data_IF_420659433281
#
_entry.id   IF_420659433281
#
_cell.length_a   1.000
_cell.length_b   1.000
_cell.length_c   1.000
_cell.angle_alpha   90.00
_cell.angle_beta   90.00
_cell.angle_gamma   90.00
#
_symmetry.space_group_name_H-M   'P 1'
#
loop_
_entity.id
_entity.type
_entity.pdbx_description
1 polymer ?
#
# COMPACT_ATOMS: atom_id res chain seq x y z
N UNK A 1 30.92 0.86 -38.92
CA UNK A 1 29.62 0.19 -38.06
C UNK A 1 29.70 -1.28 -38.49
N UNK A 2 30.20 -1.85 -37.10
CA UNK A 2 30.56 -3.83 -37.88
C UNK A 2 29.02 -3.84 -37.16
N UNK A 3 28.43 -4.88 -37.68
CA UNK A 3 27.13 -5.34 -38.03
C UNK A 3 27.10 -6.43 -36.31
N UNK A 4 26.10 -5.78 -35.91
CA UNK A 4 25.62 -6.56 -34.27
C UNK A 4 24.92 -7.48 -35.00
N UNK A 5 25.45 -9.15 -34.35
CA UNK A 5 24.94 -10.05 -34.41
C UNK A 5 23.47 -10.70 -34.23
N UNK A 6 22.73 -10.46 -35.08
CA UNK A 6 21.45 -10.98 -35.08
C UNK A 6 21.06 -12.05 -33.53
N UNK A 7 21.96 -13.04 -33.35
CA UNK A 7 21.80 -13.86 -32.21
C UNK A 7 22.36 -12.94 -30.78
N UNK A 8 23.23 -12.34 -30.87
CA UNK A 8 23.43 -11.49 -30.03
C UNK A 8 22.38 -10.68 -29.06
N UNK A 9 21.31 -9.85 -30.35
CA UNK A 9 20.17 -8.95 -30.64
C UNK A 9 19.32 -9.84 -29.77
N UNK A 10 19.25 -11.19 -30.47
CA UNK A 10 18.11 -11.67 -29.55
C UNK A 10 18.22 -12.54 -28.01
N UNK A 11 19.76 -12.66 -27.62
CA UNK A 11 19.98 -13.00 -26.45
C UNK A 11 19.73 -12.33 -25.52
N UNK A 12 20.38 -11.16 -26.04
CA UNK A 12 20.17 -10.03 -25.18
C UNK A 12 18.31 -9.44 -24.98
N UNK A 13 17.65 -9.32 -25.94
CA UNK A 13 15.87 -9.22 -25.99
C UNK A 13 15.52 -10.20 -24.48
N UNK A 14 15.70 -11.47 -25.54
CA UNK A 14 15.72 -12.83 -24.26
C UNK A 14 15.97 -12.75 -22.99
N UNK A 15 17.00 -11.41 -22.45
CA UNK A 15 17.11 -11.54 -21.16
C UNK A 15 16.62 -10.39 -20.33
N UNK A 16 15.89 -9.64 -21.16
CA UNK A 16 15.45 -7.89 -20.75
C UNK A 16 13.88 -8.36 -20.09
N UNK A 17 13.58 -9.95 -20.94
CA UNK A 17 12.53 -10.23 -21.07
C UNK A 17 12.17 -10.94 -19.05
N UNK A 18 13.35 -11.39 -19.06
CA UNK A 18 13.54 -12.27 -17.43
C UNK A 18 13.22 -11.18 -16.42
N UNK A 19 13.59 -10.30 -16.69
CA UNK A 19 13.96 -9.07 -15.49
C UNK A 19 12.75 -7.89 -15.10
N UNK A 20 11.36 -8.13 -16.15
CA UNK A 20 10.61 -7.24 -15.78
C UNK A 20 9.29 -7.98 -15.04
N UNK A 21 9.64 -9.22 -15.11
CA UNK A 21 8.49 -9.96 -13.80
C UNK A 21 9.21 -10.20 -12.12
N UNK A 22 9.23 -8.78 -11.99
CA UNK A 22 9.66 -8.56 -10.34
C UNK A 22 8.37 -8.34 -9.64
N UNK A 23 8.06 -9.72 -8.70
CA UNK A 23 7.00 -9.83 -7.77
C UNK A 23 7.23 -8.64 -6.72
N UNK A 24 5.92 -7.73 -6.80
CA UNK A 24 5.81 -6.49 -5.78
C UNK A 24 5.30 -7.61 -4.44
N UNK A 25 6.15 -8.08 -3.52
CA UNK A 25 5.69 -7.85 -2.23
C UNK A 25 4.93 -7.51 -1.24
N UNK A 26 3.80 -7.06 -1.00
CA UNK A 26 3.31 -6.41 0.39
C UNK A 26 3.49 -7.16 1.32
N UNK A 27 4.50 -6.55 2.61
CA UNK A 27 4.68 -7.27 3.95
C UNK A 27 3.19 -6.57 4.62
N UNK A 28 2.76 -7.77 5.03
CA UNK A 28 1.89 -6.90 6.52
C UNK A 28 3.27 -7.29 7.67
N UNK A 29 3.21 -6.38 8.53
CA UNK A 29 4.40 -6.51 9.49
C UNK A 29 3.43 -7.03 10.32
N UNK A 30 3.89 -8.14 11.37
CA UNK A 30 3.36 -8.76 12.33
C UNK A 30 3.46 -7.63 13.21
N UNK A 31 1.60 -7.83 13.67
CA UNK A 31 0.98 -6.92 14.84
C UNK A 31 2.21 -7.77 16.49
N UNK A 32 2.36 -6.87 17.21
CA UNK A 32 2.37 -6.73 18.49
C UNK A 32 1.94 -7.84 19.63
N UNK A 33 2.35 -8.91 19.76
CA UNK A 33 1.68 -9.89 20.56
C UNK A 33 0.85 -9.16 21.35
N UNK A 34 0.51 -8.08 21.93
CA UNK A 34 0.25 -7.77 23.11
C UNK A 34 -0.72 -6.82 22.42
N UNK A 35 -1.31 -5.97 20.82
CA UNK A 35 -2.08 -5.59 20.37
C UNK A 35 -3.78 -6.59 20.41
N UNK A 36 -3.97 -5.89 20.87
CA UNK A 36 -5.93 -6.31 21.06
C UNK A 36 -6.53 -5.15 20.53
N UNK A 37 -7.72 -5.61 19.09
CA UNK A 37 -8.38 -4.46 18.89
C UNK A 37 -9.29 -4.12 20.17
N UNK A 38 -9.66 -4.73 20.88
CA UNK A 38 -10.83 -4.78 21.45
C UNK A 38 -10.49 -4.01 22.90
N UNK A 39 -9.17 -3.47 22.85
CA UNK A 39 -8.85 -2.39 24.27
C UNK A 39 -9.03 -1.02 23.36
N UNK A 40 -9.38 -0.72 22.46
CA UNK A 40 -9.30 0.65 21.74
C UNK A 40 -11.26 0.98 21.50
N UNK A 41 -11.64 2.39 22.08
CA UNK A 41 -13.14 2.64 21.67
C UNK A 41 -13.13 3.64 20.32
N UNK A 42 -12.28 3.85 19.94
CA UNK A 42 -11.97 5.00 19.10
C UNK A 42 -11.18 5.31 18.17
N UNK A 43 -10.91 4.96 17.01
CA UNK A 43 -10.08 5.41 15.78
C UNK A 43 -9.83 6.31 15.10
N UNK A 44 -8.72 6.91 14.31
CA UNK A 44 -8.67 8.43 13.51
C UNK A 44 -7.85 7.66 12.44
N UNK A 45 -7.46 8.55 11.50
CA UNK A 45 -6.21 8.05 10.19
C UNK A 45 -5.18 9.28 11.01
N UNK A 46 -4.08 8.48 10.44
CA UNK A 46 -2.85 9.71 10.25
C UNK A 46 -3.51 10.65 9.07
N UNK A 47 -2.45 11.78 8.77
CA UNK A 47 -2.59 13.02 7.97
C UNK A 47 -1.47 12.41 6.76
N UNK A 48 -2.03 11.82 5.61
CA UNK A 48 -1.02 11.21 4.73
C UNK A 48 -0.38 12.57 3.80
N UNK A 49 0.97 12.86 4.51
CA UNK A 49 1.67 13.42 3.98
C UNK A 49 2.48 13.08 2.86
N UNK A 50 1.95 12.18 1.86
CA UNK A 50 2.41 11.87 0.58
C UNK A 50 3.32 12.56 0.13
N UNK A 51 4.55 12.31 -0.19
CA UNK A 51 5.40 13.60 -1.33
C UNK A 51 6.08 12.70 -2.08
N UNK A 52 5.72 13.61 -3.60
CA UNK A 52 6.06 12.85 -4.84
C UNK A 52 5.49 13.04 -5.89
N UNK A 53 5.57 12.13 -7.04
CA UNK A 53 4.55 12.07 -8.41
C UNK A 53 3.34 11.26 -7.38
N UNK A 54 2.26 12.08 -7.66
CA UNK A 54 0.83 11.27 -7.00
C UNK A 54 -0.01 11.06 -8.15
N UNK A 55 -0.13 9.52 -8.42
CA UNK A 55 -1.62 9.49 -9.34
C UNK A 55 -2.84 10.39 -9.43
N UNK A 56 -3.50 10.72 -10.72
CA UNK A 56 -4.65 11.49 -10.54
C UNK A 56 -5.71 10.98 -10.04
N UNK A 57 -6.27 9.64 -9.51
CA UNK A 57 -6.51 9.15 -8.32
C UNK A 57 -5.92 8.88 -7.23
N UNK A 58 -4.95 9.22 -6.70
CA UNK A 58 -4.44 8.66 -5.42
C UNK A 58 -5.29 9.33 -4.17
N UNK A 59 -5.89 10.16 -4.52
CA UNK A 59 -6.87 10.65 -3.09
C UNK A 59 -8.01 10.40 -3.20
N UNK A 60 -8.91 9.45 -4.45
CA UNK A 60 -9.98 9.13 -4.40
C UNK A 60 -9.51 7.32 -4.00
N UNK A 61 -8.52 6.91 -4.54
CA UNK A 61 -8.43 5.48 -3.88
C UNK A 61 -8.00 5.60 -2.30
N UNK A 62 -6.88 6.51 -1.76
CA UNK A 62 -7.03 6.73 0.00
C UNK A 62 -8.26 6.69 0.32
N UNK A 63 -9.31 7.48 -0.01
CA UNK A 63 -10.77 7.81 0.55
C UNK A 63 -11.73 6.76 0.94
N UNK A 64 -11.48 6.33 -0.46
CA UNK A 64 -12.39 4.72 -0.59
C UNK A 64 -11.64 3.66 0.55
N UNK A 65 -10.36 3.43 0.37
CA UNK A 65 -9.66 2.96 1.53
C UNK A 65 -10.15 2.85 2.77
N UNK A 66 -10.10 4.45 2.97
CA UNK A 66 -10.95 4.68 4.59
C UNK A 66 -12.42 4.49 4.79
N UNK A 67 -12.79 4.86 3.55
CA UNK A 67 -14.63 4.23 3.75
C UNK A 67 -14.46 3.01 4.31
N UNK A 68 -13.95 2.13 3.54
CA UNK A 68 -14.09 0.58 3.74
C UNK A 68 -13.28 0.08 5.07
N UNK A 69 -12.36 0.50 5.72
CA UNK A 69 -11.37 0.76 7.02
C UNK A 69 -12.70 0.80 7.78
N UNK A 70 -13.21 2.86 7.75
CA UNK A 70 -13.97 3.09 8.62
C UNK A 70 -15.49 1.83 8.87
N UNK A 71 -15.86 1.19 7.95
CA UNK A 71 -16.88 0.65 7.89
C UNK A 71 -16.50 -1.21 8.97
N UNK A 72 -15.52 -1.24 8.21
CA UNK A 72 -15.02 -2.50 9.18
C UNK A 72 -14.68 -2.37 10.64
N UNK A 73 -14.03 -0.98 11.54
CA UNK A 73 -13.78 -0.60 12.47
C UNK A 73 -15.11 -0.62 13.46
N UNK A 74 -16.28 0.16 12.66
CA UNK A 74 -17.50 0.31 12.96
C UNK A 74 -18.02 -0.82 13.19
N UNK A 75 -18.05 -2.00 12.67
CA UNK A 75 -18.40 -3.13 12.58
C UNK A 75 -17.98 -3.57 13.64
N UNK A 76 -16.95 -3.47 14.19
CA UNK A 76 -16.07 -4.26 15.22
C UNK A 76 -16.33 -3.35 16.65
N UNK A 77 -17.40 -2.63 16.42
CA UNK A 77 -17.41 -1.34 17.65
C UNK A 77 -16.51 0.07 18.21
N UNK A 78 -15.54 0.28 17.17
CA UNK A 78 -14.99 1.27 17.34
C UNK A 78 -15.28 2.75 16.52
N UNK A 79 -15.32 3.80 17.31
CA UNK A 79 -15.89 5.05 16.47
C UNK A 79 -15.10 5.55 16.06
N UNK A 80 -15.16 6.59 14.97
CA UNK A 80 -14.18 7.44 14.55
C UNK A 80 -14.09 8.64 14.89
N UNK A 81 -12.76 8.88 15.32
CA UNK A 81 -12.43 10.33 15.74
C UNK A 81 -11.43 10.99 15.20
N UNK A 82 -11.38 12.41 15.47
CA UNK A 82 -10.84 12.71 14.07
C UNK A 82 -9.58 13.31 15.10
N UNK A 83 -9.43 14.02 15.85
CA UNK A 83 -8.75 14.41 17.07
C UNK A 83 -8.69 13.48 18.24
N UNK A 84 -7.78 12.91 19.34
CA UNK A 84 -7.55 12.50 20.21
C UNK A 84 -8.02 10.91 20.08
N UNK A 85 -7.85 9.85 18.74
CA UNK A 85 -8.52 8.79 18.81
C UNK A 85 -7.28 7.97 19.70
N UNK A 86 -7.71 6.80 20.34
CA UNK A 86 -7.14 6.14 21.06
C UNK A 86 -6.07 5.15 19.83
N UNK A 87 -6.63 4.80 19.34
CA UNK A 87 -6.07 3.95 17.96
C UNK A 87 -5.63 4.87 16.43
N UNK A 88 -4.64 5.21 16.09
CA UNK A 88 -4.27 5.80 15.00
C UNK A 88 -4.07 4.74 13.57
N UNK A 89 -4.46 4.72 12.55
CA UNK A 89 -4.36 3.89 11.08
C UNK A 89 -4.23 4.95 9.79
#
# INVERSE_FOLDING_TARGET
>A
MKYLNPFVLALALSLFIFTACQTTRVSVLEQSPDFELASYNSFGFFVSDAEGELSENYEQHIEYLKGEITQHMEARGLSKQAEGAELKI
#
